data_IF_134069630741
#
_entry.id   IF_134069630741
#
_cell.length_a   1.000
_cell.length_b   1.000
_cell.length_c   1.000
_cell.angle_alpha   90.00
_cell.angle_beta   90.00
_cell.angle_gamma   90.00
#
_symmetry.space_group_name_H-M   'P 1'
#
loop_
_entity.id
_entity.type
_entity.pdbx_description
1 polymer ?
#
# COMPACT_ATOMS: atom_id res chain seq x y z
N UNK A 1 -7.07 24.06 14.56
CA UNK A 1 -7.47 24.35 14.18
C UNK A 1 -8.34 23.94 12.39
N UNK A 2 -9.39 23.77 12.27
CA UNK A 2 -9.51 23.20 10.45
C UNK A 2 -9.45 24.51 9.80
N UNK A 3 -9.22 24.31 8.75
CA UNK A 3 -8.94 25.20 7.51
C UNK A 3 -10.88 25.85 7.11
N UNK A 4 -11.29 27.39 6.99
CA UNK A 4 -12.35 27.49 6.39
C UNK A 4 -12.91 26.90 5.37
N UNK A 5 -12.17 27.09 4.65
CA UNK A 5 -12.50 26.67 2.98
C UNK A 5 -11.99 25.01 2.21
N UNK A 6 -12.98 24.34 1.34
CA UNK A 6 -12.87 23.11 0.85
C UNK A 6 -12.14 23.70 -0.31
N UNK A 7 -10.79 22.60 -0.22
CA UNK A 7 -10.03 22.11 -1.04
C UNK A 7 -10.43 21.07 -1.69
N UNK A 8 -10.33 20.66 -3.08
CA UNK A 8 -10.57 19.59 -4.09
C UNK A 8 -9.12 19.59 -5.00
N UNK A 9 -8.88 18.04 -4.88
CA UNK A 9 -7.90 17.56 -5.69
C UNK A 9 -8.39 16.33 -6.62
N UNK A 10 -8.28 16.53 -7.53
CA UNK A 10 -8.52 15.42 -9.01
C UNK A 10 -7.14 14.63 -8.96
N UNK A 11 -7.18 13.45 -8.07
CA UNK A 11 -6.31 12.25 -8.96
C UNK A 11 -6.34 11.30 -10.23
N UNK A 12 -7.59 11.68 -10.58
CA UNK A 12 -7.77 10.86 -11.56
C UNK A 12 -7.70 11.33 -12.98
N UNK A 13 -7.64 10.31 -14.10
CA UNK A 13 -7.38 10.97 -15.56
C UNK A 13 -8.58 11.08 -16.40
N UNK A 14 -9.74 11.45 -15.35
CA UNK A 14 -10.99 12.20 -15.54
C UNK A 14 -11.61 13.46 -14.83
N UNK A 15 -11.83 14.58 -15.88
CA UNK A 15 -12.35 15.43 -15.10
C UNK A 15 -13.50 15.41 -14.15
N UNK A 16 -13.24 15.76 -12.87
CA UNK A 16 -14.96 16.00 -12.30
C UNK A 16 -15.23 17.55 -12.08
N UNK A 17 -16.43 17.10 -11.66
CA UNK A 17 -17.30 18.48 -11.48
C UNK A 17 -18.00 18.49 -9.96
N UNK A 18 -17.71 19.34 -8.86
CA UNK A 18 -18.63 19.53 -8.39
C UNK A 18 -20.06 20.28 -7.99
N UNK A 19 -21.27 19.51 -8.53
CA UNK A 19 -22.47 20.32 -8.49
C UNK A 19 -23.26 20.18 -7.66
N UNK A 20 -23.08 19.67 -6.27
CA UNK A 20 -24.03 19.93 -5.36
C UNK A 20 -22.72 20.14 -3.46
N UNK A 21 -23.21 20.71 -2.84
CA UNK A 21 -23.29 20.47 -1.78
C UNK A 21 -24.23 20.53 -0.61
N UNK A 22 -24.61 19.46 0.31
CA UNK A 22 -25.88 19.35 0.95
C UNK A 22 -24.71 19.63 2.24
N UNK A 23 -25.22 19.79 3.49
CA UNK A 23 -24.69 20.19 5.01
C UNK A 23 -25.61 19.71 5.99
N UNK A 24 -24.90 18.91 7.01
CA UNK A 24 -25.98 17.93 8.01
C UNK A 24 -25.38 18.36 9.66
N UNK A 25 -26.16 18.55 10.49
CA UNK A 25 -25.50 18.62 11.94
C UNK A 25 -24.77 17.49 12.06
N UNK A 26 -24.24 17.91 13.00
CA UNK A 26 -23.24 17.13 13.94
C UNK A 26 -23.84 16.03 14.45
N UNK A 27 -23.53 14.23 14.61
CA UNK A 27 -24.15 12.85 14.94
C UNK A 27 -24.52 13.50 16.37
N UNK A 28 -26.02 13.62 16.62
CA UNK A 28 -26.07 13.23 17.66
C UNK A 28 -25.78 12.62 18.97
N UNK A 29 -24.78 12.52 19.90
CA UNK A 29 -24.52 11.22 20.59
C UNK A 29 -25.66 10.68 21.43
N UNK A 30 -26.51 9.91 20.64
CA UNK A 30 -27.43 8.67 21.22
C UNK A 30 -26.63 8.46 23.16
N UNK A 31 -26.95 8.81 24.32
CA UNK A 31 -26.40 8.71 25.58
C UNK A 31 -26.93 7.45 25.73
N UNK A 32 -27.93 6.36 25.38
CA UNK A 32 -28.71 5.32 25.19
C UNK A 32 -27.90 4.03 25.18
N UNK A 33 -26.59 4.10 24.64
CA UNK A 33 -26.08 2.53 23.68
C UNK A 33 -24.74 2.42 24.59
N UNK A 34 -24.37 3.51 25.67
CA UNK A 34 -23.75 3.02 26.43
C UNK A 34 -23.12 1.79 27.65
N UNK A 35 -24.09 1.59 27.14
CA UNK A 35 -24.44 -0.12 28.64
C UNK A 35 -24.12 -1.36 27.85
N UNK A 36 -24.61 -1.23 26.57
CA UNK A 36 -24.94 -2.39 25.27
C UNK A 36 -23.53 -3.18 25.01
N UNK A 37 -22.05 -2.35 25.49
CA UNK A 37 -21.14 -2.54 24.53
C UNK A 37 -19.98 -3.05 25.71
N UNK A 38 -20.45 -3.27 26.89
CA UNK A 38 -19.15 -3.58 28.34
C UNK A 38 -19.36 -5.07 27.70
N UNK A 39 -19.57 -5.54 27.05
CA UNK A 39 -19.60 -7.64 26.97
C UNK A 39 -18.87 -8.12 26.07
N UNK A 40 -18.48 -7.27 25.03
CA UNK A 40 -17.29 -7.92 23.86
C UNK A 40 -16.26 -7.22 23.86
N UNK A 41 -15.02 -7.80 23.82
CA UNK A 41 -13.57 -7.48 23.83
C UNK A 41 -13.12 -6.72 24.92
N UNK A 42 -12.50 -8.05 26.43
CA UNK A 42 -11.25 -7.37 26.73
C UNK A 42 -10.60 -7.32 25.99
N UNK A 43 -9.58 -7.48 24.97
CA UNK A 43 -8.53 -6.51 24.18
C UNK A 43 -8.67 -5.80 23.69
N UNK A 44 -9.55 -5.03 23.65
CA UNK A 44 -9.47 -3.28 23.13
C UNK A 44 -9.06 -1.79 23.58
N UNK A 45 -8.22 -2.30 25.18
CA UNK A 45 -8.19 -1.36 26.32
C UNK A 45 -6.71 -0.71 25.80
N UNK A 46 -6.15 -1.01 25.42
CA UNK A 46 -4.42 -1.00 24.53
C UNK A 46 -4.61 0.08 23.69
N UNK A 47 -5.91 0.69 22.99
CA UNK A 47 -5.46 1.25 21.74
C UNK A 47 -6.34 2.50 21.91
N UNK A 48 -5.68 3.59 22.56
CA UNK A 48 -6.13 4.89 22.86
C UNK A 48 -4.97 6.29 22.44
N UNK A 49 -4.96 6.76 21.82
CA UNK A 49 -4.40 7.81 20.95
C UNK A 49 -3.67 8.61 19.55
N UNK A 50 -3.93 9.36 19.12
CA UNK A 50 -4.52 9.53 17.15
C UNK A 50 -4.93 8.39 16.44
N UNK A 51 -6.05 8.29 16.85
CA UNK A 51 -7.48 8.24 15.78
C UNK A 51 -7.88 9.21 15.48
N UNK A 52 -8.85 9.53 14.09
CA UNK A 52 -9.71 10.48 13.76
C UNK A 52 -10.81 9.07 14.69
N UNK A 53 -11.80 10.66 15.45
CA UNK A 53 -13.08 9.79 15.99
C UNK A 53 -13.77 9.16 14.75
N UNK A 54 -14.69 7.89 14.96
CA UNK A 54 -15.25 7.50 14.24
C UNK A 54 -16.57 8.24 13.75
N UNK A 55 -16.80 8.66 12.29
CA UNK A 55 -17.69 9.69 11.74
C UNK A 55 -18.96 8.62 11.65
N UNK A 56 -20.04 8.72 12.16
CA UNK A 56 -20.83 8.27 11.81
C UNK A 56 -22.06 8.39 10.21
N UNK A 57 -22.39 7.70 9.56
CA UNK A 57 -22.52 7.80 8.11
C UNK A 57 -24.17 8.31 7.81
N UNK A 58 -24.37 9.38 6.98
CA UNK A 58 -25.47 10.56 6.68
C UNK A 58 -26.91 9.35 5.98
N UNK A 59 -28.21 9.07 7.23
CA UNK A 59 -28.62 8.50 6.08
C UNK A 59 -29.35 9.13 4.88
N UNK A 60 -30.01 8.08 3.82
CA UNK A 60 -30.63 8.60 2.81
C UNK A 60 -31.22 9.95 3.12
N UNK A 61 -32.26 9.41 3.79
CA UNK A 61 -33.58 10.48 4.10
C UNK A 61 -33.39 11.90 5.25
N UNK A 62 -31.97 11.77 5.77
CA UNK A 62 -31.78 12.49 6.44
C UNK A 62 -32.05 14.28 5.48
N UNK A 63 -32.29 15.22 6.67
CA UNK A 63 -32.59 15.99 6.13
C UNK A 63 -31.43 17.40 6.15
N UNK A 64 -30.80 18.11 4.92
CA UNK A 64 -30.07 18.72 5.14
C UNK A 64 -30.44 19.89 5.57
N UNK A 65 -29.45 20.75 6.50
CA UNK A 65 -29.86 22.62 6.87
C UNK A 65 -29.75 23.17 5.39
N UNK A 66 -28.56 22.98 4.58
CA UNK A 66 -28.20 24.54 3.77
C UNK A 66 -27.93 22.88 2.25
N UNK A 67 -28.33 23.66 1.19
CA UNK A 67 -28.28 22.82 -0.09
C UNK A 67 -27.73 23.57 -0.86
N UNK A 68 -26.53 23.61 -1.58
CA UNK A 68 -26.15 24.91 -2.81
C UNK A 68 -25.59 23.81 -4.11
N UNK A 69 -26.33 24.47 -5.08
CA UNK A 69 -25.47 23.98 -6.47
C UNK A 69 -24.64 25.25 -6.62
N UNK A 70 -24.02 24.27 -7.18
CA UNK A 70 -22.36 24.63 -7.66
C UNK A 70 -21.71 23.81 -9.00
N UNK A 71 -20.93 24.80 -9.60
CA UNK A 71 -20.40 24.12 -10.85
C UNK A 71 -18.86 24.33 -10.54
N UNK A 72 -18.09 22.90 -10.20
CA UNK A 72 -16.58 23.92 -9.92
C UNK A 72 -15.95 22.42 -10.96
N UNK A 73 -15.31 22.54 -11.58
CA UNK A 73 -14.20 21.74 -12.67
C UNK A 73 -12.59 21.73 -11.82
N UNK A 74 -12.43 20.39 -11.96
CA UNK A 74 -11.17 20.63 -11.25
C UNK A 74 -10.91 19.18 -12.69
N UNK A 75 -9.52 19.63 -13.35
CA UNK A 75 -9.11 19.10 -14.20
C UNK A 75 -8.34 17.75 -13.93
N UNK A 76 -7.77 17.01 -14.26
CA UNK A 76 -6.63 15.60 -14.64
C UNK A 76 -5.76 16.07 -13.55
N UNK A 77 -5.30 15.90 -12.24
CA UNK A 77 -4.40 15.67 -11.90
C UNK A 77 -4.14 17.46 -11.21
N UNK A 78 -5.28 18.16 -11.24
CA UNK A 78 -5.54 19.31 -10.61
C UNK A 78 -5.71 19.44 -9.04
N UNK A 79 -5.52 20.47 -8.58
CA UNK A 79 -6.05 21.20 -7.12
C UNK A 79 -6.78 22.27 -7.15
N UNK A 80 -8.10 22.61 -7.09
CA UNK A 80 -9.24 23.56 -7.36
C UNK A 80 -9.03 23.73 -5.37
N UNK A 81 -8.60 24.95 -4.97
CA UNK A 81 -9.13 26.00 -3.66
C UNK A 81 -10.29 26.55 -4.14
N UNK A 82 -11.48 26.59 -2.91
CA UNK A 82 -12.79 26.91 -3.92
C UNK A 82 -13.12 27.94 -2.50
N UNK A 83 -14.07 28.63 -3.14
CA UNK A 83 -14.57 29.56 -2.02
C UNK A 83 -15.53 29.31 -0.93
N UNK A 84 -16.25 27.73 -1.03
CA UNK A 84 -16.53 27.19 -0.11
C UNK A 84 -16.08 26.63 1.29
N UNK A 85 -17.36 27.19 1.83
CA UNK A 85 -16.78 26.62 3.28
C UNK A 85 -16.42 25.23 3.44
N UNK A 86 -16.03 25.07 4.91
CA UNK A 86 -15.81 23.65 5.37
C UNK A 86 -16.79 23.20 5.99
N UNK A 87 -17.13 24.32 6.99
CA UNK A 87 -18.92 24.01 7.39
C UNK A 87 -19.44 25.70 7.75
N UNK A 88 -20.27 25.59 8.49
CA UNK A 88 -21.00 26.92 8.85
C UNK A 88 -20.85 27.13 10.60
N UNK A 89 -21.58 26.42 11.29
CA UNK A 89 -22.06 26.76 12.58
C UNK A 89 -20.71 26.00 13.22
N UNK A 90 -20.28 24.70 12.49
CA UNK A 90 -18.73 23.84 13.74
C UNK A 90 -18.51 22.69 12.90
N UNK A 91 -17.03 22.92 12.96
CA UNK A 91 -16.05 21.79 12.20
C UNK A 91 -16.57 20.79 12.52
N UNK A 92 -17.44 19.92 13.27
CA UNK A 92 -18.16 18.97 13.43
C UNK A 92 -19.35 18.50 12.10
N UNK A 93 -19.76 19.83 11.71
CA UNK A 93 -20.87 19.45 10.63
C UNK A 93 -20.43 18.35 9.93
N UNK A 94 -21.16 17.70 9.14
CA UNK A 94 -20.89 16.47 8.03
C UNK A 94 -21.92 17.37 6.60
N UNK A 95 -20.99 16.74 5.23
CA UNK A 95 -21.15 17.61 4.05
C UNK A 95 -21.43 15.85 3.29
N UNK A 96 -22.72 16.32 2.27
CA UNK A 96 -22.93 15.35 1.22
C UNK A 96 -22.11 16.36 0.12
N UNK A 97 -21.48 15.50 -0.49
CA UNK A 97 -21.12 16.23 -2.23
C UNK A 97 -21.09 15.00 -2.95
N UNK A 98 -21.78 16.01 -4.23
CA UNK A 98 -22.04 15.27 -5.42
C UNK A 98 -21.15 16.02 -6.62
N UNK A 99 -20.65 14.77 -7.07
CA UNK A 99 -20.09 15.03 -8.44
C UNK A 99 -20.33 14.66 -9.09
N UNK A 100 -20.37 15.24 -10.84
CA UNK A 100 -20.43 14.80 -11.88
C UNK A 100 -18.84 14.45 -12.68
N UNK A 101 -18.81 13.22 -13.22
CA UNK A 101 -18.26 12.58 -14.27
C UNK A 101 -18.53 11.73 -15.47
N UNK A 102 -18.12 12.24 -17.08
CA UNK A 102 -18.79 11.72 -17.92
C UNK A 102 -20.43 12.11 -17.81
N UNK A 103 -21.14 12.43 -17.42
CA UNK A 103 -22.66 12.83 -17.33
C UNK A 103 -23.00 11.84 -16.21
N UNK A 104 -22.19 11.01 -15.30
CA UNK A 104 -22.72 10.61 -14.31
C UNK A 104 -22.30 11.19 -12.97
N UNK A 105 -22.88 10.80 -11.59
CA UNK A 105 -23.01 11.20 -10.74
C UNK A 105 -22.70 10.45 -9.80
N UNK A 106 -21.62 11.08 -8.87
CA UNK A 106 -21.29 10.51 -7.53
C UNK A 106 -21.18 11.33 -6.32
N UNK A 107 -21.36 10.32 -5.26
CA UNK A 107 -21.71 11.38 -4.25
C UNK A 107 -20.80 10.48 -2.94
N UNK A 108 -20.08 11.40 -2.37
CA UNK A 108 -19.12 11.01 -0.92
C UNK A 108 -19.70 12.29 -0.11
N UNK A 109 -19.65 11.46 1.44
CA UNK A 109 -19.99 11.97 2.50
C UNK A 109 -18.32 12.72 3.49
N UNK A 110 -18.37 13.81 3.93
CA UNK A 110 -17.39 14.28 4.32
C UNK A 110 -17.79 14.95 5.48
N UNK A 111 -16.58 14.56 6.79
CA UNK A 111 -15.42 13.59 6.48
C UNK A 111 -15.80 11.96 6.19
N UNK A 112 -14.88 11.61 5.93
CA UNK A 112 -15.23 10.19 5.11
C UNK A 112 -15.59 9.14 6.50
N UNK A 113 -16.60 8.61 6.74
CA UNK A 113 -16.74 7.21 7.98
C UNK A 113 -15.61 6.62 7.69
N UNK A 114 -15.06 6.31 9.06
CA UNK A 114 -13.64 5.40 8.62
C UNK A 114 -14.56 4.02 8.65
N UNK A 115 -15.43 3.88 9.15
CA UNK A 115 -16.59 2.73 8.92
C UNK A 115 -17.15 1.71 7.36
N UNK A 116 -17.12 2.87 6.91
CA UNK A 116 -17.79 2.84 5.81
C UNK A 116 -17.00 3.09 4.75
N UNK A 117 -16.66 2.44 3.57
CA UNK A 117 -15.26 2.47 2.74
C UNK A 117 -15.64 3.78 1.79
N UNK A 118 -14.34 4.45 1.91
CA UNK A 118 -14.18 5.79 1.65
C UNK A 118 -14.35 5.98 -0.26
N UNK A 119 -15.41 4.55 -0.75
CA UNK A 119 -15.90 4.67 -1.87
C UNK A 119 -17.02 5.83 -1.99
N UNK A 120 -16.86 6.07 -3.35
CA UNK A 120 -18.15 7.74 -4.17
C UNK A 120 -19.10 6.66 -4.15
N UNK A 121 -20.23 6.79 -3.78
CA UNK A 121 -21.45 6.12 -4.50
C UNK A 121 -22.05 6.57 -5.20
N UNK A 122 -22.10 5.79 -6.70
CA UNK A 122 -22.64 6.20 -7.78
C UNK A 122 -24.39 6.26 -7.96
N UNK A 123 -24.06 7.26 -8.52
CA UNK A 123 -25.92 7.01 -8.50
C UNK A 123 -26.58 6.92 -10.02
N UNK A 124 -25.88 6.09 -10.55
CA UNK A 124 -26.49 5.97 -12.15
C UNK A 124 -25.88 3.99 -11.71
N UNK A 125 -27.25 3.17 -12.40
CA UNK A 125 -27.22 1.81 -12.08
C UNK A 125 -25.85 1.18 -12.57
N UNK A 126 -25.43 1.75 -14.11
CA UNK A 126 -23.91 1.14 -14.57
C UNK A 126 -22.87 2.48 -14.67
N UNK A 127 -22.07 2.35 -13.45
CA UNK A 127 -20.83 3.71 -12.92
C UNK A 127 -19.90 2.99 -14.27
N UNK A 128 -19.27 3.63 -14.99
CA UNK A 128 -17.94 3.89 -15.87
C UNK A 128 -16.68 3.86 -15.43
N UNK A 129 -17.21 5.07 -14.22
CA UNK A 129 -15.78 4.92 -13.10
C UNK A 129 -16.38 4.68 -11.64
N UNK A 130 -15.32 3.87 -11.06
CA UNK A 130 -15.16 4.15 -9.61
C UNK A 130 -14.29 5.08 -8.57
N UNK A 131 -14.67 5.26 -7.90
CA UNK A 131 -14.39 6.70 -7.08
C UNK A 131 -13.63 6.60 -6.01
N UNK A 132 -13.11 6.79 -5.47
CA UNK A 132 -12.60 7.05 -3.72
C UNK A 132 -12.23 8.45 -3.42
N UNK A 133 -12.68 8.63 -2.16
CA UNK A 133 -12.41 10.23 -1.74
C UNK A 133 -11.88 10.08 -0.67
N UNK A 134 -10.78 10.83 -0.37
CA UNK A 134 -9.96 10.80 1.08
C UNK A 134 -10.42 12.18 1.13
N UNK A 135 -10.54 12.44 2.45
CA UNK A 135 -10.75 13.84 3.41
C UNK A 135 -10.26 14.25 4.38
N UNK A 136 -9.39 15.00 3.86
CA UNK A 136 -8.61 15.35 5.55
C UNK A 136 -8.79 16.55 6.30
N UNK A 137 -9.79 16.05 7.16
CA UNK A 137 -10.54 17.13 8.29
C UNK A 137 -9.39 18.47 8.84
N UNK A 138 -8.19 18.33 9.27
CA UNK A 138 -7.86 19.73 9.90
C UNK A 138 -7.25 20.77 8.30
N UNK A 139 -7.05 20.27 6.81
CA UNK A 139 -6.83 21.23 6.19
C UNK A 139 -8.02 21.54 4.65
N UNK A 140 -9.27 20.52 5.58
CA UNK A 140 -10.72 20.85 4.76
C UNK A 140 -10.56 20.31 2.99
N UNK A 141 -9.53 19.21 3.13
CA UNK A 141 -9.03 18.63 2.09
C UNK A 141 -9.75 17.48 1.34
N UNK A 142 -10.45 17.50 -0.01
CA UNK A 142 -10.67 16.21 -0.24
C UNK A 142 -9.70 16.20 -1.88
N UNK A 143 -9.28 14.71 -1.26
CA UNK A 143 -8.63 14.33 -2.69
C UNK A 143 -9.32 12.94 -3.29
N UNK A 144 -9.79 12.86 -4.68
CA UNK A 144 -10.33 12.15 -5.34
C UNK A 144 -9.64 11.29 -6.29
N UNK A 145 -9.26 10.00 -5.88
CA UNK A 145 -8.47 8.48 -7.02
C UNK A 145 -9.53 7.98 -7.51
N UNK A 146 -9.23 7.48 -8.64
CA UNK A 146 -9.99 5.56 -9.27
C UNK A 146 -9.27 5.21 -8.30
N UNK A 147 -10.86 4.43 -7.86
CA UNK A 147 -10.35 2.96 -7.29
C UNK A 147 -11.29 1.51 -8.06
N UNK A 148 -11.25 1.67 -9.78
CA UNK A 148 -11.31 1.07 -10.32
C UNK A 148 -10.56 -0.49 -9.69
N UNK A 149 -11.45 -1.69 -9.29
CA UNK A 149 -11.05 -3.16 -9.13
C UNK A 149 -9.45 -3.28 -8.28
N UNK A 150 -9.45 -2.90 -6.88
CA UNK A 150 -8.55 -3.31 -6.65
C UNK A 150 -7.52 -4.73 -6.72
N UNK A 151 -8.48 -5.84 -6.44
CA UNK A 151 -8.42 -7.34 -7.02
C UNK A 151 -7.61 -7.19 -8.16
N UNK A 152 -7.77 -6.42 -8.98
CA UNK A 152 -7.22 -6.60 -10.50
C UNK A 152 -6.78 -5.10 -11.26
N UNK A 153 -6.08 -4.40 -10.57
CA UNK A 153 -6.19 -2.81 -10.49
C UNK A 153 -4.98 -3.16 -12.25
N UNK A 154 -4.04 -3.75 -11.78
CA UNK A 154 -2.95 -3.68 -12.66
C UNK A 154 -3.40 -3.83 -14.56
N UNK A 155 -4.39 -4.89 -14.65
CA UNK A 155 -5.74 -4.68 -15.82
C UNK A 155 -5.24 -3.54 -16.24
N UNK A 156 -5.53 -2.23 -15.77
CA UNK A 156 -5.73 -0.96 -16.31
C UNK A 156 -4.63 -0.22 -16.77
N UNK A 157 -3.24 -0.72 -17.17
CA UNK A 157 -2.09 -0.59 -17.19
C UNK A 157 -1.84 -1.08 -18.81
N UNK A 158 -0.80 -0.09 -19.72
CA UNK A 158 -0.67 -1.09 -20.73
C UNK A 158 0.87 -2.13 -20.45
N UNK A 159 0.91 -3.20 -21.18
CA UNK A 159 1.92 -4.47 -20.87
C UNK A 159 3.00 -3.95 -21.09
N UNK A 160 3.66 -2.66 -21.60
CA UNK A 160 4.86 -2.18 -22.53
C UNK A 160 5.31 -1.17 -20.91
N UNK A 161 4.43 -1.24 -19.90
CA UNK A 161 5.05 -0.78 -18.78
C UNK A 161 6.44 -0.89 -18.01
N UNK A 162 6.98 -0.55 -17.52
CA UNK A 162 7.85 -1.41 -16.62
C UNK A 162 7.73 -1.21 -15.27
N UNK A 163 7.65 -2.74 -14.33
CA UNK A 163 6.83 -2.68 -13.30
C UNK A 163 7.56 -1.63 -12.18
N UNK A 164 8.97 -1.67 -12.25
CA UNK A 164 9.25 0.24 -11.31
C UNK A 164 8.70 0.83 -11.52
N UNK A 165 7.77 1.62 -12.35
CA UNK A 165 7.00 2.06 -13.29
C UNK A 165 5.74 2.67 -11.76
N UNK A 166 5.42 1.29 -11.53
CA UNK A 166 3.86 1.60 -10.72
C UNK A 166 4.61 1.70 -9.08
N UNK A 167 3.27 2.35 -8.92
CA UNK A 167 2.64 2.67 -7.23
C UNK A 167 2.01 1.62 -6.74
N UNK A 168 2.92 0.92 -6.10
CA UNK A 168 2.61 -0.73 -5.56
C UNK A 168 2.74 -0.43 -4.12
N UNK A 169 1.36 -1.07 -3.35
CA UNK A 169 1.17 -1.07 -2.32
C UNK A 169 1.58 -2.72 -1.69
N UNK A 170 2.80 -2.67 -1.01
CA UNK A 170 3.24 -3.55 -0.08
C UNK A 170 2.96 -3.91 1.63
N UNK A 171 3.02 -5.11 1.77
CA UNK A 171 3.06 -5.28 3.30
C UNK A 171 4.70 -5.48 3.88
N UNK A 172 4.84 -5.50 4.90
CA UNK A 172 5.95 -5.62 5.52
C UNK A 172 5.64 -7.09 6.59
N UNK A 173 6.27 -7.72 6.67
CA UNK A 173 6.68 -9.42 7.01
C UNK A 173 5.01 -9.55 6.72
N UNK A 174 4.20 -10.05 5.37
CA UNK A 174 2.89 -10.06 5.24
C UNK A 174 2.44 -11.25 6.07
N UNK A 175 2.60 -12.13 6.05
CA UNK A 175 1.80 -12.79 6.72
C UNK A 175 2.09 -13.43 8.26
N UNK A 176 2.06 -11.96 8.65
CA UNK A 176 2.19 -11.68 10.67
C UNK A 176 1.11 -11.45 11.01
N UNK A 177 -0.15 -11.88 10.41
CA UNK A 177 -1.81 -11.63 10.49
C UNK A 177 -1.83 -12.39 11.96
N UNK A 178 -1.59 -13.47 13.20
CA UNK A 178 -1.41 -14.40 13.39
C UNK A 178 -1.75 -13.61 14.72
N UNK A 179 -1.98 -15.09 15.43
CA UNK A 179 -1.92 -14.82 17.07
C UNK A 179 -0.45 -15.14 17.26
N UNK A 180 0.16 -14.32 17.85
CA UNK A 180 1.02 -13.75 18.19
C UNK A 180 1.66 -12.86 19.00
N UNK A 181 2.86 -12.60 19.75
CA UNK A 181 3.45 -11.86 20.78
C UNK A 181 3.00 -10.05 19.83
N UNK A 182 2.60 -9.22 20.46
CA UNK A 182 2.60 -8.08 19.91
C UNK A 182 3.43 -7.14 19.23
N UNK A 183 4.79 -7.10 19.21
CA UNK A 183 5.86 -7.05 18.79
C UNK A 183 6.53 -7.85 17.48
N UNK A 184 5.63 -8.84 17.54
CA UNK A 184 5.87 -9.35 16.51
C UNK A 184 4.84 -9.53 15.57
N UNK A 185 3.84 -9.16 15.30
CA UNK A 185 2.22 -8.71 14.56
C UNK A 185 2.36 -7.67 13.54
N UNK A 186 2.95 -7.60 12.46
CA UNK A 186 2.84 -6.67 11.57
C UNK A 186 1.67 -6.06 10.99
N UNK A 187 0.60 -7.37 10.45
CA UNK A 187 -0.30 -7.07 10.15
C UNK A 187 -1.26 -7.31 10.61
N UNK A 188 -2.96 -6.67 10.37
CA UNK A 188 -4.48 -6.80 10.77
C UNK A 188 -4.31 -8.19 10.02
N UNK A 189 -4.86 -8.25 8.69
CA UNK A 189 -5.49 -9.38 8.02
C UNK A 189 -4.24 -9.93 7.25
N UNK A 190 -5.33 -11.09 6.59
CA UNK A 190 -5.03 -12.10 5.37
C UNK A 190 -4.04 -11.73 4.60
N UNK A 191 -2.89 -12.75 4.31
CA UNK A 191 -2.31 -12.30 3.18
C UNK A 191 -3.33 -12.26 1.63
N UNK A 192 -4.74 -13.63 1.85
CA UNK A 192 -5.64 -13.44 0.56
C UNK A 192 -6.35 -11.75 0.83
N UNK A 193 -6.75 -11.38 1.85
CA UNK A 193 -7.24 -10.11 2.09
C UNK A 193 -6.49 -8.73 1.77
N UNK A 194 -5.15 -9.26 1.96
CA UNK A 194 -4.19 -7.88 1.53
C UNK A 194 -4.20 -7.84 0.15
N UNK A 195 -4.10 -9.24 -0.90
CA UNK A 195 -4.02 -9.43 -2.10
C UNK A 195 -5.41 -8.68 -2.93
N UNK A 196 -6.78 -9.41 -2.47
CA UNK A 196 -7.80 -8.84 -2.82
C UNK A 196 -7.97 -7.30 -2.51
N UNK A 197 -7.32 -7.04 -1.81
CA UNK A 197 -7.45 -4.92 -1.69
C UNK A 197 -6.04 -4.25 -2.31
N UNK A 198 -5.76 -5.07 -3.24
CA UNK A 198 -4.53 -4.11 -4.22
C UNK A 198 -3.04 -4.22 -3.57
N UNK A 199 -2.53 -4.97 -2.47
CA UNK A 199 -1.57 -4.97 -2.13
C UNK A 199 -0.69 -6.13 -3.08
N UNK A 200 0.46 -6.06 -3.85
CA UNK A 200 1.28 -6.53 -4.78
C UNK A 200 2.98 -6.67 -4.54
N UNK A 201 3.33 -6.30 -3.44
CA UNK A 201 4.42 -6.65 -3.01
C UNK A 201 4.26 -7.02 -1.73
N UNK A 202 4.91 -8.35 -1.22
CA UNK A 202 4.85 -9.27 -0.14
C UNK A 202 6.67 -9.20 0.48
N UNK A 203 6.65 -8.40 1.15
CA UNK A 203 8.44 -8.97 2.14
C UNK A 203 7.87 -10.10 3.04
N UNK A 204 8.24 -11.60 2.60
CA UNK A 204 8.49 -12.56 3.49
C UNK A 204 10.10 -12.46 3.50
N UNK A 205 9.73 -13.29 5.49
CA UNK A 205 10.90 -13.85 5.96
C UNK A 205 10.93 -15.31 6.59
N UNK A 206 11.62 -16.09 6.12
CA UNK A 206 11.91 -17.78 6.12
C UNK A 206 13.18 -17.70 6.54
N UNK A 207 12.67 -19.52 7.03
CA UNK A 207 13.88 -19.84 7.53
C UNK A 207 13.54 -21.67 7.23
N UNK A 208 14.32 -21.82 6.53
CA UNK A 208 14.99 -23.52 6.56
C UNK A 208 14.04 -24.31 7.42
N UNK A 209 13.49 -24.65 7.80
CA UNK A 209 13.09 -25.82 9.09
C UNK A 209 13.96 -27.02 9.39
N UNK A 210 14.43 -27.78 8.26
CA UNK A 210 15.48 -28.84 8.17
C UNK A 210 16.90 -28.61 7.42
N UNK A 211 17.84 -27.78 8.04
CA UNK A 211 18.74 -27.24 7.53
C UNK A 211 19.98 -28.20 7.30
N UNK A 212 19.81 -28.88 7.80
CA UNK A 212 20.70 -30.22 7.50
C UNK A 212 20.22 -31.34 7.22
N UNK A 213 19.35 -31.49 6.26
CA UNK A 213 18.69 -32.42 5.46
C UNK A 213 18.27 -31.94 3.81
N UNK A 214 19.04 -31.76 3.05
CA UNK A 214 19.23 -31.23 1.73
C UNK A 214 17.83 -31.75 0.57
N UNK A 215 17.50 -32.69 1.23
CA UNK A 215 16.11 -33.38 0.63
C UNK A 215 15.26 -32.43 0.89
N UNK A 216 15.23 -31.62 2.12
CA UNK A 216 13.57 -31.00 2.81
C UNK A 216 13.59 -29.66 2.49
N UNK A 217 12.53 -29.56 1.88
CA UNK A 217 11.97 -28.02 1.11
C UNK A 217 11.18 -26.77 2.04
N UNK A 218 10.92 -27.50 3.14
CA UNK A 218 9.78 -26.59 4.64
C UNK A 218 10.86 -25.13 4.18
N UNK A 219 10.33 -24.41 4.32
CA UNK A 219 10.87 -23.01 4.64
C UNK A 219 9.05 -22.77 5.64
N UNK A 220 9.86 -22.46 7.00
CA UNK A 220 8.71 -21.49 8.17
C UNK A 220 9.05 -20.28 7.59
N UNK A 221 7.80 -19.58 8.07
CA UNK A 221 8.06 -18.03 8.63
C UNK A 221 7.89 -17.59 9.54
N UNK A 222 8.61 -16.33 9.60
CA UNK A 222 9.18 -16.15 10.78
C UNK A 222 9.60 -14.43 10.53
N UNK A 223 9.62 -13.69 12.40
CA UNK A 223 10.12 -13.18 12.11
C UNK A 223 10.96 -12.40 13.62
N UNK A 224 12.01 -11.91 12.86
CA UNK A 224 13.47 -12.05 14.05
C UNK A 224 13.45 -13.35 14.44
N UNK A 225 13.90 -13.98 15.93
CA UNK A 225 14.01 -14.99 16.70
C UNK A 225 12.51 -16.11 16.79
N UNK A 226 11.64 -15.31 16.26
CA UNK A 226 10.06 -16.06 16.77
C UNK A 226 9.35 -16.24 14.83
N UNK A 227 8.71 -17.39 15.66
CA UNK A 227 7.65 -17.84 14.70
C UNK A 227 6.42 -16.85 14.87
N UNK A 228 5.77 -16.24 13.52
CA UNK A 228 4.27 -15.59 13.17
C UNK A 228 3.67 -16.06 13.83
N UNK A 229 3.00 -17.20 14.81
CA UNK A 229 2.34 -17.96 14.89
C UNK A 229 2.20 -18.86 16.28
N UNK A 230 1.78 -18.37 17.73
CA UNK A 230 1.87 -19.09 18.66
C UNK A 230 0.96 -20.78 18.64
N UNK A 231 0.68 -20.91 17.51
CA UNK A 231 -0.70 -21.86 17.26
C UNK A 231 0.15 -22.61 16.22
N UNK A 232 1.65 -22.83 16.29
CA UNK A 232 2.68 -24.06 15.32
C UNK A 232 2.83 -22.85 13.98
N UNK A 233 3.66 -23.39 13.70
CA UNK A 233 4.81 -23.20 12.39
C UNK A 233 3.61 -22.88 10.73
N UNK A 234 3.97 -21.98 10.13
CA UNK A 234 3.83 -21.02 8.86
C UNK A 234 4.26 -21.66 8.26
N UNK A 235 3.91 -22.22 6.72
CA UNK A 235 5.12 -22.31 5.86
C UNK A 235 4.78 -21.27 4.67
N UNK A 236 6.13 -21.34 4.32
CA UNK A 236 5.89 -20.44 2.88
C UNK A 236 5.37 -20.88 1.62
N UNK A 237 5.25 -22.71 1.36
CA UNK A 237 4.27 -23.37 0.46
C UNK A 237 2.88 -23.09 0.77
N UNK A 238 2.69 -22.68 2.04
CA UNK A 238 0.90 -22.36 1.86
C UNK A 238 0.80 -21.03 1.68
N UNK A 239 1.71 -20.03 1.60
CA UNK A 239 1.11 -18.75 1.19
C UNK A 239 1.34 -18.62 -0.04
N UNK A 240 2.46 -19.42 -0.66
CA UNK A 240 2.65 -19.09 -1.85
C UNK A 240 0.95 -20.31 -2.85
N UNK A 241 0.80 -21.61 -2.71
CA UNK A 241 -0.68 -21.87 -2.84
C UNK A 241 -1.72 -20.69 -2.77
N UNK A 242 -1.83 -19.95 -1.79
CA UNK A 242 -2.72 -18.83 -1.87
C UNK A 242 -2.90 -17.62 -2.79
N UNK A 243 -1.20 -17.23 -2.99
CA UNK A 243 -0.43 -16.40 -4.05
C UNK A 243 -0.98 -17.01 -5.60
N UNK A 244 -0.78 -18.13 -5.65
CA UNK A 244 -0.67 -18.44 -7.21
C UNK A 244 -2.04 -18.80 -7.30
N UNK A 245 -3.18 -19.29 -6.72
CA UNK A 245 -4.61 -19.29 -7.09
C UNK A 245 -4.81 -17.64 -7.18
N UNK A 246 -4.77 -16.67 -6.63
CA UNK A 246 -5.12 -14.90 -6.54
C UNK A 246 -4.53 -15.01 -7.86
N UNK A 247 -3.49 -15.37 -8.42
CA UNK A 247 -2.79 -15.03 -9.63
C UNK A 247 -3.43 -15.87 -10.87
N UNK A 248 -3.91 -16.55 -10.50
CA UNK A 248 -4.99 -17.51 -11.51
C UNK A 248 -6.52 -16.63 -11.88
N UNK A 249 -6.92 -16.58 -10.64
CA UNK A 249 -8.09 -15.08 -10.62
C UNK A 249 -8.27 -14.46 -11.58
N UNK A 250 -6.96 -13.46 -11.57
CA UNK A 250 -6.35 -12.56 -11.61
C UNK A 250 -5.08 -12.37 -12.54
N UNK A 251 -5.06 -12.81 -13.52
CA UNK A 251 -4.14 -13.16 -14.47
C UNK A 251 -3.47 -11.81 -14.97
N UNK A 252 -4.25 -10.69 -14.89
CA UNK A 252 -3.73 -9.20 -15.27
C UNK A 252 -2.71 -9.26 -14.12
N UNK A 253 -2.63 -9.41 -12.85
CA UNK A 253 -1.83 -9.14 -12.05
C UNK A 253 -0.20 -9.57 -12.31
N UNK A 254 0.33 -9.28 -11.28
CA UNK A 254 1.85 -9.55 -10.83
C UNK A 254 2.02 -9.21 -9.42
N UNK A 255 2.88 -10.43 -8.78
CA UNK A 255 3.20 -10.23 -7.63
C UNK A 255 4.84 -9.96 -7.53
N UNK A 256 5.00 -8.97 -6.24
CA UNK A 256 6.64 -8.96 -6.29
C UNK A 256 6.68 -9.66 -5.19
N UNK A 257 7.83 -10.78 -4.58
CA UNK A 257 8.06 -11.82 -3.79
C UNK A 257 9.50 -10.85 -2.85
N UNK A 258 9.61 -10.75 -2.38
CA UNK A 258 10.88 -10.17 -1.19
C UNK A 258 10.90 -11.24 -0.40
N UNK A 259 12.34 -12.23 -0.78
CA UNK A 259 12.59 -13.49 0.41
C UNK A 259 13.89 -12.95 1.38
N UNK A 260 13.72 -12.91 2.42
CA UNK A 260 14.78 -12.81 3.30
C UNK A 260 15.15 -13.99 4.28
N UNK A 261 15.95 -14.53 4.30
CA UNK A 261 16.73 -15.24 5.53
C UNK A 261 16.28 -14.74 6.84
N UNK A 262 15.71 -15.06 7.81
CA UNK A 262 15.65 -14.79 9.08
C UNK A 262 15.48 -15.96 10.22
N UNK A 263 15.28 -15.98 11.16
CA UNK A 263 15.62 -16.85 11.85
C UNK A 263 16.28 -17.48 12.92
N UNK A 264 16.17 -18.26 13.79
CA UNK A 264 17.79 -18.80 14.76
C UNK A 264 17.99 -20.04 14.73
N UNK A 265 19.24 -19.98 14.03
CA UNK A 265 20.16 -21.21 13.89
C UNK A 265 21.00 -21.07 12.73
N UNK A 266 21.14 -22.22 12.07
CA UNK A 266 22.74 -22.44 11.22
C UNK A 266 22.48 -22.48 9.52
N UNK A 267 21.25 -21.76 9.17
CA UNK A 267 20.87 -21.91 7.85
C UNK A 267 21.87 -20.51 7.18
N UNK A 268 21.92 -21.14 6.01
CA UNK A 268 22.84 -20.16 5.18
C UNK A 268 21.65 -19.61 3.96
N UNK A 269 21.99 -18.56 3.79
CA UNK A 269 21.41 -17.66 2.43
C UNK A 269 21.46 -18.77 1.33
N UNK A 270 22.76 -19.37 0.90
CA UNK A 270 22.51 -20.57 -0.40
C UNK A 270 21.97 -21.74 -0.22
N UNK A 271 21.45 -22.03 1.25
CA UNK A 271 20.59 -22.95 1.73
C UNK A 271 19.20 -22.42 1.30
N UNK A 272 18.90 -21.25 1.69
CA UNK A 272 17.76 -20.68 0.65
C UNK A 272 17.09 -20.42 -0.35
N UNK A 273 18.58 -20.08 -1.42
CA UNK A 273 18.57 -20.03 -2.35
C UNK A 273 18.43 -21.29 -3.25
N UNK A 274 18.53 -22.59 -2.90
CA UNK A 274 18.53 -23.90 -3.51
C UNK A 274 17.00 -24.55 -3.46
N UNK A 275 16.78 -24.44 -2.44
CA UNK A 275 15.24 -24.38 -1.90
C UNK A 275 14.06 -24.11 -2.74
N UNK A 276 14.43 -22.48 -2.91
CA UNK A 276 13.60 -21.76 -3.48
C UNK A 276 13.70 -21.81 -5.61
N UNK A 277 15.07 -21.57 -5.44
CA UNK A 277 14.69 -22.62 -7.01
C UNK A 277 14.95 -23.91 -7.28
N UNK A 278 14.72 -25.08 -6.48
CA UNK A 278 14.76 -26.46 -6.83
C UNK A 278 13.07 -26.89 -6.52
N UNK A 279 12.39 -26.25 -5.34
CA UNK A 279 11.11 -26.47 -5.13
C UNK A 279 9.74 -25.33 -5.40
N UNK A 280 10.37 -24.21 -5.58
CA UNK A 280 9.34 -23.45 -5.59
C UNK A 280 9.28 -22.81 -7.36
N UNK A 281 10.78 -22.09 -7.76
CA UNK A 281 11.05 -21.54 -8.74
C UNK A 281 11.56 -22.10 -10.12
N UNK A 282 11.57 -23.31 -10.27
CA UNK A 282 11.72 -24.49 -11.07
C UNK A 282 11.73 -23.81 -12.48
N UNK A 283 12.38 -23.94 -13.33
CA UNK A 283 12.17 -23.85 -14.99
C UNK A 283 10.68 -24.19 -15.83
N UNK A 284 10.14 -23.39 -16.33
CA UNK A 284 8.46 -23.51 -16.53
C UNK A 284 7.23 -22.85 -15.66
N UNK A 285 8.14 -22.79 -14.70
CA UNK A 285 7.13 -22.18 -12.83
C UNK A 285 6.72 -20.64 -13.39
N UNK A 286 6.00 -20.41 -12.87
CA UNK A 286 5.13 -18.85 -12.66
C UNK A 286 6.15 -17.50 -12.29
N UNK A 287 7.30 -18.35 -11.90
CA UNK A 287 8.42 -17.14 -11.26
C UNK A 287 9.02 -16.45 -12.39
N UNK A 288 8.99 -15.35 -12.06
CA UNK A 288 10.27 -14.56 -13.07
C UNK A 288 11.59 -14.53 -12.26
N UNK A 289 12.23 -14.88 -13.02
CA UNK A 289 13.51 -15.01 -11.79
C UNK A 289 14.83 -14.30 -13.10
N UNK A 290 14.64 -14.12 -13.85
CA UNK A 290 15.63 -13.15 -14.38
C UNK A 290 16.42 -12.00 -13.83
N UNK A 291 17.41 -11.59 -13.82
CA UNK A 291 17.96 -10.27 -13.25
C UNK A 291 17.72 -9.46 -13.34
N UNK A 292 16.69 -8.88 -14.36
CA UNK A 292 16.16 -7.85 -15.20
C UNK A 292 14.49 -7.55 -14.20
N UNK A 293 14.39 -6.03 -14.25
CA UNK A 293 13.21 -5.77 -13.89
C UNK A 293 12.46 -5.62 -15.52
N UNK A 294 11.57 -6.48 -15.30
CA UNK A 294 10.25 -7.11 -16.78
C UNK A 294 9.35 -5.48 -16.78
N UNK A 295 8.84 -5.74 -17.99
CA UNK A 295 7.96 -5.00 -18.00
C UNK A 295 6.54 -5.49 -17.80
N UNK A 296 5.42 -4.85 -17.75
CA UNK A 296 4.46 -5.11 -16.89
C UNK A 296 3.67 -6.58 -17.59
N UNK A 297 3.35 -6.51 -19.00
CA UNK A 297 3.11 -8.01 -19.78
C UNK A 297 4.25 -9.28 -19.84
N UNK A 298 5.36 -9.27 -19.26
CA UNK A 298 6.43 -10.14 -19.19
C UNK A 298 6.07 -10.50 -17.58
N UNK A 299 5.32 -9.56 -17.09
CA UNK A 299 5.18 -9.77 -15.39
C UNK A 299 3.97 -11.05 -15.31
N UNK A 300 2.56 -10.70 -15.90
CA UNK A 300 1.75 -10.63 -15.59
C UNK A 300 1.29 -12.40 -15.27
N UNK A 301 0.42 -12.37 -14.61
CA UNK A 301 0.48 -14.29 -14.12
C UNK A 301 1.54 -14.56 -13.21
N UNK A 302 2.41 -13.71 -13.29
CA UNK A 302 3.45 -14.29 -12.31
C UNK A 302 4.19 -13.76 -11.11
N UNK A 303 5.21 -14.07 -10.21
CA UNK A 303 5.23 -14.16 -9.21
C UNK A 303 7.11 -13.21 -9.28
N UNK A 304 7.45 -12.62 -9.43
CA UNK A 304 8.48 -11.29 -9.35
C UNK A 304 9.09 -11.78 -8.32
N UNK A 305 10.62 -12.77 -8.68
CA UNK A 305 11.46 -13.04 -7.08
C UNK A 305 12.50 -11.39 -6.85
N UNK A 306 12.14 -10.85 -5.63
CA UNK A 306 13.59 -9.91 -5.54
C UNK A 306 14.30 -11.04 -4.20
N UNK A 307 15.42 -11.08 -4.20
CA UNK A 307 16.01 -11.86 -3.11
C UNK A 307 16.81 -11.12 -2.31
N UNK A 308 16.84 -11.01 -1.30
CA UNK A 308 17.63 -10.52 0.35
C UNK A 308 18.36 -11.60 0.76
N UNK A 309 18.85 -12.41 -0.40
CA UNK A 309 20.05 -13.84 -0.10
C UNK A 309 21.06 -13.90 -0.79
N UNK A 310 22.01 -14.12 -0.47
CA UNK A 310 23.21 -14.99 -1.37
C UNK A 310 22.66 -15.83 -2.03
N UNK A 311 23.58 -15.80 -3.15
CA UNK A 311 23.35 -17.05 -4.31
C UNK A 311 24.56 -18.20 -3.95
N UNK A 312 23.97 -20.05 -4.01
CA UNK A 312 24.98 -20.75 -4.15
C UNK A 312 25.53 -20.53 -5.60
N UNK A 313 26.49 -21.34 -5.16
CA UNK A 313 27.63 -20.73 -6.74
C UNK A 313 26.93 -21.21 -8.24
N UNK A 314 26.12 -22.23 -8.44
CA UNK A 314 25.63 -22.54 -9.55
C UNK A 314 24.54 -21.65 -9.38
N UNK A 315 24.00 -21.08 -8.53
CA UNK A 315 23.15 -19.91 -9.57
C UNK A 315 23.79 -18.47 -9.99
N UNK A 316 24.75 -18.13 -9.37
CA UNK A 316 25.25 -17.17 -10.01
C UNK A 316 25.65 -16.86 -11.40
N UNK A 317 26.09 -18.16 -11.67
CA UNK A 317 26.21 -18.64 -12.91
C UNK A 317 25.08 -18.54 -13.92
N UNK A 318 23.79 -18.35 -13.45
CA UNK A 318 22.73 -18.92 -14.48
C UNK A 318 22.76 -17.21 -15.22
N UNK A 319 21.73 -17.00 -16.19
CA UNK A 319 21.49 -15.88 -16.81
C UNK A 319 22.78 -14.90 -17.53
N UNK A 320 24.03 -15.91 -18.05
CA UNK A 320 25.07 -15.97 -18.80
C UNK A 320 25.72 -15.27 -17.62
N UNK A 321 25.68 -15.29 -16.40
CA UNK A 321 26.83 -15.09 -15.13
C UNK A 321 26.54 -13.61 -14.77
N UNK A 322 24.98 -13.47 -14.94
CA UNK A 322 23.79 -12.49 -14.43
C UNK A 322 23.29 -12.99 -12.56
N UNK A 323 23.39 -14.11 -12.46
CA UNK A 323 22.92 -14.45 -11.37
C UNK A 323 21.54 -14.51 -11.75
N UNK A 324 20.76 -14.95 -10.24
CA UNK A 324 19.20 -15.06 -10.66
C UNK A 324 18.44 -14.35 -10.02
N UNK A 325 16.94 -14.01 -9.80
CA UNK A 325 16.58 -12.95 -9.40
C UNK A 325 16.64 -11.38 -9.51
N UNK A 326 15.92 -10.77 -8.82
CA UNK A 326 16.54 -9.33 -8.33
C UNK A 326 17.29 -9.73 -7.36
N UNK A 327 18.56 -8.77 -7.64
CA UNK A 327 19.57 -8.46 -6.49
C UNK A 327 19.34 -7.73 -5.70
N UNK A 328 18.54 -8.03 -4.35
CA UNK A 328 18.80 -7.10 -3.06
C UNK A 328 19.85 -7.77 -1.87
N UNK A 329 20.56 -8.61 -2.56
CA UNK A 329 21.31 -9.31 -0.99
C UNK A 329 22.25 -8.40 -0.38
N UNK A 330 22.92 -7.40 -0.98
CA UNK A 330 23.39 -5.91 -0.26
C UNK A 330 22.64 -4.55 0.21
N UNK A 331 22.23 -5.00 1.00
CA UNK A 331 21.14 -4.14 1.72
C UNK A 331 21.41 -3.55 2.36
N UNK A 332 21.37 -2.46 2.83
CA UNK A 332 21.75 -1.15 3.80
C UNK A 332 21.31 -1.13 5.03
N UNK A 333 21.89 -1.35 5.88
CA UNK A 333 20.79 -1.51 7.09
C UNK A 333 20.70 -0.27 7.43
N UNK A 334 19.32 0.17 7.93
CA UNK A 334 18.62 0.97 8.71
C UNK A 334 18.63 2.14 8.27
N UNK A 335 19.23 2.29 6.75
CA UNK A 335 19.12 3.38 5.61
C UNK A 335 17.61 4.20 5.51
N UNK A 336 17.89 5.81 5.36
CA UNK A 336 17.06 6.41 4.98
C UNK A 336 17.62 6.33 3.38
N UNK A 337 18.10 6.18 2.78
CA UNK A 337 18.54 5.70 1.18
C UNK A 337 19.62 5.13 0.71
N UNK A 338 19.50 4.48 0.01
CA UNK A 338 20.60 3.69 -0.15
C UNK A 338 20.11 2.89 -1.68
N UNK A 339 21.40 2.74 -2.72
CA UNK A 339 20.83 2.17 -3.75
C UNK A 339 21.85 0.76 -3.46
N UNK A 340 21.57 -0.44 -3.94
CA UNK A 340 21.64 -1.61 -3.88
C UNK A 340 23.07 -1.82 -5.33
N UNK A 341 23.80 -2.78 -4.83
CA UNK A 341 25.14 -2.71 -5.74
C UNK A 341 24.67 -3.33 -7.52
N UNK A 342 23.38 -4.00 -7.02
CA UNK A 342 23.06 -4.05 -8.79
C UNK A 342 21.85 -2.80 -9.29
N UNK A 343 21.96 -1.71 -8.78
CA UNK A 343 21.56 -0.49 -9.26
C UNK A 343 19.84 -0.84 -9.51
N UNK A 344 19.32 -1.97 -9.14
CA UNK A 344 17.91 -2.24 -9.75
C UNK A 344 17.41 -1.67 -8.15
N UNK A 345 17.84 -0.93 -7.49
CA UNK A 345 16.78 -1.12 -6.09
C UNK A 345 17.43 0.13 -5.48
N UNK A 346 16.36 1.04 -5.08
CA UNK A 346 17.00 2.61 -4.19
C UNK A 346 16.04 2.59 -3.27
N UNK A 347 16.60 1.81 -1.69
CA UNK A 347 15.94 1.85 -0.63
C UNK A 347 15.88 2.90 0.52
N UNK A 348 14.80 3.14 0.87
CA UNK A 348 14.27 3.22 2.31
C UNK A 348 13.84 2.61 3.23
N UNK A 349 14.70 2.28 4.22
CA UNK A 349 14.49 1.36 5.42
C UNK A 349 14.89 1.50 6.15
N UNK A 350 14.72 2.99 7.37
CA UNK A 350 15.11 3.10 8.19
C UNK A 350 14.05 2.75 9.74
N UNK A 351 14.48 1.60 10.23
CA UNK A 351 13.44 0.94 10.81
C UNK A 351 13.56 1.25 12.51
N UNK A 352 14.39 1.32 12.88
CA UNK A 352 14.67 1.60 14.22
C UNK A 352 14.52 3.29 14.84
N UNK A 353 13.11 3.27 15.06
CA UNK A 353 12.44 3.91 16.02
C UNK A 353 12.84 4.08 17.05
N UNK A 354 13.89 4.16 18.38
CA UNK A 354 14.17 4.03 19.23
C UNK A 354 13.60 4.90 20.21
N UNK A 355 13.00 6.35 19.51
CA UNK A 355 12.14 7.18 20.39
C UNK A 355 11.02 7.41 20.16
N UNK A 356 9.59 7.99 20.16
CA UNK A 356 8.40 8.35 19.42
C UNK A 356 8.81 9.72 18.55
N UNK A 357 9.67 10.61 18.66
CA UNK A 357 10.76 11.73 18.43
C UNK A 357 10.69 11.45 16.88
N UNK A 358 11.43 9.99 16.65
CA UNK A 358 11.95 9.43 15.42
C UNK A 358 10.51 8.81 14.28
N UNK A 359 9.74 8.99 14.91
CA UNK A 359 7.95 8.95 14.12
C UNK A 359 8.46 9.94 12.88
N UNK A 360 8.29 11.47 13.27
CA UNK A 360 8.24 12.17 12.30
C UNK A 360 9.33 11.80 11.48
N UNK A 361 10.77 11.71 11.79
CA UNK A 361 12.15 11.28 10.75
C UNK A 361 11.90 10.35 10.14
N UNK A 362 10.91 9.33 10.07
CA UNK A 362 10.68 8.31 9.67
C UNK A 362 9.31 8.58 8.69
N UNK A 363 8.39 9.87 8.80
CA UNK A 363 7.64 9.90 7.82
C UNK A 363 8.23 10.75 6.59
N UNK A 364 9.45 11.98 7.46
CA UNK A 364 9.95 12.11 6.46
C UNK A 364 11.03 12.00 5.61
N UNK A 365 11.53 10.47 5.73
CA UNK A 365 12.29 9.85 4.55
C UNK A 365 11.78 9.02 4.13
N UNK A 366 10.22 8.84 4.30
CA UNK A 366 8.94 8.19 3.44
C UNK A 366 8.78 9.44 2.52
N UNK A 367 8.23 9.82 3.13
CA UNK A 367 7.71 11.52 1.84
C UNK A 367 8.89 11.53 0.81
N UNK A 368 10.32 12.02 1.56
CA UNK A 368 11.29 12.15 0.34
C UNK A 368 11.29 11.39 -0.25
N UNK A 369 11.59 9.88 0.01
CA UNK A 369 11.67 8.54 -0.84
C UNK A 369 10.45 8.45 -1.96
N UNK A 370 9.08 8.77 -1.23
CA UNK A 370 7.54 9.13 -2.29
C UNK A 370 8.37 10.79 -3.47
N UNK A 371 9.07 11.47 -3.23
CA UNK A 371 9.75 12.16 -3.93
C UNK A 371 10.57 11.91 -4.94
N UNK A 372 11.31 11.12 -4.39
CA UNK A 372 12.50 10.59 -5.28
C UNK A 372 11.59 9.52 -6.52
N UNK A 373 10.99 8.76 -5.88
CA UNK A 373 10.47 7.98 -7.43
C UNK A 373 9.31 8.69 -7.97
N UNK A 374 8.29 9.78 -7.53
CA UNK A 374 7.80 10.67 -8.45
C UNK A 374 8.09 11.68 -9.47
N UNK A 375 9.83 11.67 -9.55
CA UNK A 375 10.37 12.59 -10.32
C UNK A 375 10.79 11.64 -11.57
N UNK A 376 11.17 10.73 -11.59
CA UNK A 376 10.68 9.23 -12.79
C UNK A 376 10.02 9.71 -13.66
N UNK A 377 10.26 9.55 -14.97
CA UNK A 377 9.85 9.68 -16.17
C UNK A 377 9.87 8.41 -16.77
N UNK A 378 9.45 7.44 -16.80
CA UNK A 378 9.33 5.78 -17.41
C UNK A 378 9.45 6.09 -18.71
N UNK A 379 10.52 5.00 -19.64
CA UNK A 379 10.07 4.88 -20.97
C UNK A 379 8.99 3.84 -20.95
N UNK A 380 8.41 3.89 -22.19
CA UNK A 380 7.46 2.63 -22.37
C UNK A 380 8.15 1.69 -23.48
N UNK A 381 7.74 0.50 -23.59
CA UNK A 381 8.55 -0.97 -24.20
C UNK A 381 9.66 -1.65 -23.40
N UNK A 382 9.61 -2.70 -24.00
CA UNK A 382 10.41 -3.70 -23.37
C UNK A 382 12.09 -3.13 -23.35
N UNK A 383 12.59 -3.28 -21.87
CA UNK A 383 14.18 -2.38 -21.96
C UNK A 383 14.80 -3.57 -22.85
N UNK A 384 16.02 -3.14 -23.04
CA UNK A 384 16.69 -4.68 -23.97
C UNK A 384 17.45 -5.52 -22.81
N UNK A 385 18.01 -5.02 -22.03
CA UNK A 385 18.95 -5.55 -20.60
C UNK A 385 18.68 -5.20 -19.45
N UNK A 386 19.65 -5.91 -18.89
CA UNK A 386 19.03 -5.63 -17.20
C UNK A 386 20.51 -4.00 -17.22
N UNK A 387 21.33 -3.89 -17.68
CA UNK A 387 21.78 -2.29 -18.01
C UNK A 387 20.90 -1.30 -17.68
N UNK A 388 19.93 -1.34 -18.79
CA UNK A 388 18.91 -0.49 -19.06
C UNK A 388 17.62 -0.72 -17.94
N UNK A 389 17.83 -1.51 -17.69
CA UNK A 389 16.76 -1.14 -16.50
C UNK A 389 17.32 -0.56 -15.17
N UNK A 390 18.71 -0.32 -14.85
CA UNK A 390 19.32 0.38 -13.81
C UNK A 390 18.55 1.69 -13.67
N UNK A 391 18.50 2.40 -14.79
CA UNK A 391 18.09 3.86 -14.86
C UNK A 391 16.86 3.92 -13.75
N UNK A 392 15.89 3.06 -14.10
CA UNK A 392 14.49 3.37 -13.62
C UNK A 392 14.67 2.20 -12.32
N UNK A 393 14.75 2.15 -11.36
CA UNK A 393 14.88 1.10 -10.03
C UNK A 393 13.75 0.94 -9.14
N UNK A 394 13.74 0.40 -9.02
CA UNK A 394 12.66 0.12 -7.88
C UNK A 394 13.20 0.80 -6.61
N UNK A 395 12.06 1.61 -6.27
CA UNK A 395 12.00 3.37 -5.16
C UNK A 395 11.26 1.72 -4.36
N UNK A 396 11.96 1.38 -3.23
CA UNK A 396 11.55 0.32 -2.23
C UNK A 396 11.28 1.60 -0.53
N UNK A 397 9.82 1.72 -0.49
CA UNK A 397 10.09 2.31 1.03
C UNK A 397 9.07 2.12 2.05
N UNK A 398 9.88 0.90 2.85
CA UNK A 398 9.35 0.96 4.30
C UNK A 398 8.39 2.06 5.14
N UNK A 399 7.40 1.77 5.58
CA UNK A 399 6.77 2.82 6.17
C UNK A 399 6.54 1.95 7.81
N UNK A 400 6.75 0.89 7.57
CA UNK A 400 6.95 -0.19 9.00
C UNK A 400 8.49 0.61 9.49
N UNK A 401 8.45 0.27 11.02
CA UNK A 401 9.29 0.35 11.80
C UNK A 401 9.00 -0.02 13.49
N UNK A 402 10.07 0.03 13.83
CA UNK A 402 9.33 -0.40 15.13
C UNK A 402 10.98 -0.46 16.42
N UNK A 403 10.55 -0.35 17.49
CA UNK A 403 11.72 -0.92 18.47
C UNK A 403 11.04 -1.89 19.85
N UNK A 404 11.99 -2.83 20.04
CA UNK A 404 11.06 -3.69 20.49
C UNK A 404 10.99 -3.46 22.22
N UNK A 405 12.09 -3.03 22.71
CA UNK A 405 12.03 -2.62 24.26
C UNK A 405 10.83 -1.58 24.60
N UNK A 406 10.48 -0.67 23.46
CA UNK A 406 9.37 0.15 23.91
C UNK A 406 7.70 -0.03 23.16
N UNK A 407 6.59 -0.56 23.95
CA UNK A 407 5.73 -0.20 23.41
C UNK A 407 5.10 0.51 22.71
N UNK A 408 5.14 1.54 23.05
CA UNK A 408 4.68 3.08 22.49
C UNK A 408 5.19 2.99 20.72
N UNK A 409 6.35 2.40 20.66
CA UNK A 409 7.33 2.37 18.98
C UNK A 409 6.91 0.69 18.50
N UNK A 410 5.87 -0.39 19.02
CA UNK A 410 5.21 -1.12 18.32
C UNK A 410 5.33 -1.16 16.75
N UNK A 411 4.88 -2.25 16.16
CA UNK A 411 4.15 -1.65 14.70
C UNK A 411 3.07 -1.43 14.49
N UNK A 412 2.36 -1.76 15.35
CA UNK A 412 0.78 -0.82 15.52
C UNK A 412 1.08 0.31 15.78
N UNK A 413 1.56 0.62 16.49
CA UNK A 413 1.59 2.18 17.05
C UNK A 413 2.22 3.26 16.08
N UNK A 414 3.19 2.55 15.59
CA UNK A 414 3.76 3.19 14.54
C UNK A 414 2.64 3.39 13.15
N UNK A 415 2.57 2.64 12.38
CA UNK A 415 1.39 2.41 11.60
C UNK A 415 0.48 3.22 11.61
N UNK A 416 -0.38 3.34 13.23
CA UNK A 416 -1.26 4.19 13.34
C UNK A 416 -0.65 5.80 13.03
N UNK A 417 0.33 6.21 13.17
CA UNK A 417 0.80 7.68 13.20
C UNK A 417 1.56 7.51 11.67
N UNK A 418 2.14 6.69 11.40
CA UNK A 418 3.06 6.94 10.20
C UNK A 418 1.71 6.96 9.05
N UNK A 419 0.84 5.59 8.51
CA UNK A 419 0.00 5.50 7.84
C UNK A 419 -0.84 6.87 7.50
N UNK A 420 -1.43 7.65 8.28
CA UNK A 420 -2.02 8.88 8.14
C UNK A 420 -1.58 9.78 7.64
N UNK A 421 -0.47 9.99 8.15
CA UNK A 421 0.27 10.66 8.01
C UNK A 421 0.93 10.73 6.39
N UNK A 422 1.01 9.81 5.47
CA UNK A 422 1.64 9.17 4.11
C UNK A 422 0.11 9.44 3.48
N UNK A 423 -1.27 9.35 3.87
CA UNK A 423 -2.11 9.21 3.66
C UNK A 423 -2.42 10.77 2.74
N UNK A 424 -2.18 11.85 3.87
CA UNK A 424 -2.25 12.89 3.82
C UNK A 424 -1.09 13.81 3.18
N UNK A 425 0.09 13.35 2.90
CA UNK A 425 0.79 13.31 2.03
C UNK A 425 0.58 13.43 0.55
N UNK A 426 0.74 12.05 0.28
CA UNK A 426 -0.14 11.91 -1.04
C UNK A 426 -1.11 12.73 -1.44
N UNK A 427 -2.25 12.63 -0.47
CA UNK A 427 -3.48 13.61 -1.30
C UNK A 427 -2.97 14.88 -1.54
N UNK A 428 -2.56 15.79 -0.31
CA UNK A 428 -1.60 16.90 -0.86
C UNK A 428 -0.74 16.90 -1.86
N UNK A 429 0.46 16.19 -2.20
CA UNK A 429 1.47 16.43 -3.02
C UNK A 429 1.38 17.44 -3.70
N UNK A 430 1.61 18.44 -4.08
CA UNK A 430 1.20 19.32 -5.28
C UNK A 430 2.52 19.31 -6.66
N UNK A 431 3.24 18.75 -6.03
CA UNK A 431 4.80 18.60 -7.40
C UNK A 431 4.42 17.83 -8.44
N UNK A 432 3.97 18.26 -9.58
CA UNK A 432 3.80 17.63 -10.82
C UNK A 432 4.48 18.41 -11.79
N UNK A 433 5.65 17.73 -11.54
CA UNK A 433 6.65 17.56 -12.70
C UNK A 433 5.88 17.01 -13.83
N UNK A 434 6.70 17.09 -14.91
CA UNK A 434 6.26 16.49 -16.06
C UNK A 434 6.75 15.05 -16.20
N UNK A 435 6.43 14.12 -14.94
CA UNK A 435 7.28 12.75 -14.71
C UNK A 435 5.53 12.30 -14.07
N UNK A 436 6.11 10.77 -14.09
CA UNK A 436 4.74 10.03 -13.57
C UNK A 436 4.33 9.84 -12.41
N UNK A 437 4.67 10.98 -11.64
CA UNK A 437 4.03 11.11 -9.92
C UNK A 437 4.23 9.46 -9.59
N UNK A 438 4.79 8.77 -9.72
CA UNK A 438 4.80 6.94 -8.83
C UNK A 438 5.41 7.22 -7.37
N UNK A 439 4.62 6.83 -6.31
CA UNK A 439 4.76 6.61 -4.88
C UNK A 439 6.11 5.58 -4.76
N UNK A 440 6.83 5.20 -6.01
CA UNK A 440 7.33 3.85 -5.84
C UNK A 440 6.68 2.24 -5.01
N UNK A 441 7.11 1.67 -4.42
CA UNK A 441 6.80 0.41 -3.65
C UNK A 441 6.29 1.12 -2.04
N UNK A 442 5.69 1.10 -1.80
CA UNK A 442 5.15 1.52 -0.23
C UNK A 442 4.79 0.07 0.66
N UNK A 443 5.43 0.13 1.33
CA UNK A 443 5.60 -1.21 2.26
C UNK A 443 5.60 -1.07 3.95
N UNK A 444 4.24 -1.58 4.13
CA UNK A 444 3.46 -0.76 4.88
C UNK A 444 3.09 -2.13 6.09
N UNK A 445 2.45 -1.22 7.59
CA UNK A 445 2.04 -1.95 8.40
C UNK A 445 0.58 -2.15 8.52
N UNK A 446 -0.07 -3.17 9.22
CA UNK A 446 -1.57 -2.69 10.13
C UNK A 446 -2.48 -1.98 8.87
N UNK A 447 -2.33 -2.26 7.53
CA UNK A 447 -3.06 -2.11 6.55
C UNK A 447 -4.41 -2.72 6.73
N UNK A 448 -5.71 -2.71 6.38
CA UNK A 448 -6.47 -3.29 6.11
C UNK A 448 -7.18 -3.46 7.62
N UNK A 449 -6.83 -3.16 8.49
CA UNK A 449 -7.50 -3.03 9.88
C UNK A 449 -8.74 -2.45 9.99
N UNK A 450 -9.86 -3.05 10.22
CA UNK A 450 -11.36 -2.52 10.07
C UNK A 450 -11.84 -2.07 9.13
N UNK A 451 -11.21 -2.52 8.15
CA UNK A 451 -11.02 -2.24 6.09
C UNK A 451 -10.94 -0.61 5.74
N UNK A 452 -10.41 -0.30 6.84
CA UNK A 452 -9.09 0.98 6.36
C UNK A 452 -8.35 0.14 5.04
N UNK A 453 -8.29 0.72 4.16
CA UNK A 453 -7.67 0.65 3.05
C UNK A 453 -6.91 1.59 2.32
N UNK A 454 -7.22 2.67 2.93
CA UNK A 454 -6.89 4.08 1.90
C UNK A 454 -5.86 4.43 1.62
N UNK A 455 -5.00 3.96 2.72
CA UNK A 455 -3.24 4.78 2.22
C UNK A 455 -2.92 3.30 0.99
N UNK A 456 -3.77 1.91 0.84
CA UNK A 456 -3.50 1.47 -0.05
C UNK A 456 -4.55 1.83 -1.42
N UNK A 457 -5.31 2.53 -1.22
CA UNK A 457 -5.81 3.13 -2.46
C UNK A 457 -5.65 4.24 -3.08
N UNK A 458 -5.03 4.96 -2.02
CA UNK A 458 -3.99 6.11 -2.46
C UNK A 458 -2.69 5.64 -3.71
N UNK A 459 -2.12 4.44 -2.89
CA UNK A 459 -0.67 3.92 -3.73
C UNK A 459 -1.33 3.70 -5.30
N UNK A 460 -2.47 2.79 -5.18
CA UNK A 460 -3.01 2.08 -6.52
C UNK A 460 -3.59 3.42 -7.24
N UNK A 461 -4.46 4.50 -6.92
CA UNK A 461 -4.90 5.77 -7.55
C UNK A 461 -3.50 6.31 -8.05
N UNK A 462 -2.56 6.43 -7.77
CA UNK A 462 -1.52 7.32 -8.30
C UNK A 462 -1.07 6.68 -9.32
N UNK A 463 -1.17 5.20 -9.75
CA UNK A 463 -1.11 4.73 -11.38
C UNK A 463 -1.75 5.58 -12.02
N UNK A 464 -3.12 6.38 -11.86
CA UNK A 464 -3.84 7.05 -13.25
C UNK A 464 -2.87 7.92 -13.97
N UNK A 465 -1.81 8.62 -13.23
CA UNK A 465 -0.71 9.76 -13.69
C UNK A 465 -0.08 8.68 -14.94
N UNK A 466 0.08 7.51 -14.86
CA UNK A 466 0.90 6.96 -15.17
C UNK A 466 0.01 6.43 -16.85
N UNK A 467 -1.50 6.11 -16.13
CA UNK A 467 -2.43 6.11 -17.56
C UNK A 467 -2.64 7.13 -18.32
N UNK A 468 -2.09 8.34 -18.00
CA UNK A 468 -2.53 9.64 -18.70
C UNK A 468 -1.79 9.63 -20.25
N UNK A 469 -0.51 9.57 -19.91
CA UNK A 469 0.28 9.06 -20.73
C UNK A 469 0.18 7.74 -21.79
N UNK A 470 -0.56 7.08 -21.12
CA UNK A 470 -0.32 5.71 -22.36
C UNK A 470 -1.75 5.78 -23.41
N UNK A 471 -2.19 6.66 -23.26
CA UNK A 471 -3.43 6.95 -24.07
C UNK A 471 -3.08 7.89 -24.97
#
# INVERSE_FOLDING_TARGET
MVAEHLTIRNNTSTPIVLKRIERFPAPEKDGFNAFSTMARNLTQVLTNQTRNEEVSSIEQDSRSFEENDVDIRVEPFATKKTELRSFIHSDKERMRLTFEAEGQKYQIQAPVPTTESAGMKALNENPKHRFTGVFVVPESFLAIFSSANLNAWMRELRDDTLVSALSIPGTHNSPTCHIAPPSVRCQAVSPKEQLENGVRFFDIRVQPQYPDDAARDELILVHSAFPISLTGNKYFRDLMREVDGFLERNPSETLIVSVKREGTGNATDEQVSRILHDHYAKAGSRWWVRPKIPTLGEARGKVILMRRFNLQQKLKNEHGGNGWGIDAAAWADNTPNAKCPSGQLCIQDFYEVLESMNIEKKIKFVSEQIDRASCCRYPFGVQPDMHATKAFPFYVNFLSASNFWKTDTWPEKVAAKVNPAVVDYICRRGKEHDADCSTGILVTDWVGLNGDWDLVRCIVGMNAKLRLRQN
#
